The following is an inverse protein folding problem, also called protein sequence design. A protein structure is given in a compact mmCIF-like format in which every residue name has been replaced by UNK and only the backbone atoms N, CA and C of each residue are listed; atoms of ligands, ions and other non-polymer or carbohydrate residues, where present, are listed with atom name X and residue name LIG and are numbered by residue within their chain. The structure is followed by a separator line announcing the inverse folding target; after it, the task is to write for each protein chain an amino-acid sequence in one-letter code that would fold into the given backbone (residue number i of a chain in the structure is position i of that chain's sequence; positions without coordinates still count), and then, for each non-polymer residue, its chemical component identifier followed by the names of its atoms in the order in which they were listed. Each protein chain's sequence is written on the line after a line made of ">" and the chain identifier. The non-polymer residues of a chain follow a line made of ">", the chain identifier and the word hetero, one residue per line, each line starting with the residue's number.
data_IF_345487789879
#
_entry.id   IF_345487789879
#
_cell.length_a   1.000
_cell.length_b   1.000
_cell.length_c   1.000
_cell.angle_alpha   90.00
_cell.angle_beta   90.00
_cell.angle_gamma   90.00
#
_symmetry.space_group_name_H-M   'P 1'
#
loop_
_entity.id
_entity.type
_entity.pdbx_description
1 polymer ?
#
# COMPACT_ATOMS: atom_id res chain seq x y z
N UNK A 1 7.46 -111.01 13.56
CA UNK A 1 8.21 -109.59 13.43
C UNK A 1 7.65 -108.42 13.18
N UNK A 2 6.97 -107.85 12.10
CA UNK A 2 6.14 -106.89 11.63
C UNK A 2 5.53 -106.01 12.83
N UNK A 3 4.47 -106.75 13.26
CA UNK A 3 3.83 -106.40 14.38
C UNK A 3 4.14 -105.83 15.74
N UNK A 4 5.93 -106.20 16.24
CA UNK A 4 6.09 -105.63 17.29
C UNK A 4 7.06 -104.06 16.58
N UNK A 5 7.29 -103.59 15.49
CA UNK A 5 8.05 -102.61 15.20
C UNK A 5 6.60 -101.90 14.83
N UNK A 6 5.60 -102.14 14.18
CA UNK A 6 4.31 -100.98 14.13
C UNK A 6 3.57 -100.65 15.11
N UNK A 7 3.86 -101.52 16.65
CA UNK A 7 3.46 -100.76 17.83
C UNK A 7 4.17 -99.93 18.63
N UNK A 8 5.98 -100.51 18.36
CA UNK A 8 6.78 -99.52 18.93
C UNK A 8 6.87 -97.77 18.32
N UNK A 9 6.70 -98.07 16.81
CA UNK A 9 6.17 -96.92 15.71
C UNK A 9 4.83 -95.95 16.55
N UNK A 10 4.18 -96.63 17.06
CA UNK A 10 2.38 -95.96 17.27
C UNK A 10 2.79 -95.31 18.64
N UNK A 11 3.83 -96.15 19.40
CA UNK A 11 4.04 -95.52 20.81
C UNK A 11 4.84 -94.28 20.79
N UNK A 12 5.64 -94.99 20.28
CA UNK A 12 6.83 -93.15 19.87
C UNK A 12 5.86 -92.36 19.37
N UNK A 13 5.09 -92.14 18.69
CA UNK A 13 4.28 -91.16 18.02
C UNK A 13 2.85 -91.12 19.01
N UNK A 14 2.96 -91.61 19.64
CA UNK A 14 1.58 -91.38 21.35
C UNK A 14 2.69 -90.28 22.22
N UNK A 15 3.67 -90.79 22.39
CA UNK A 15 4.72 -90.23 23.62
C UNK A 15 4.83 -88.46 22.76
N UNK A 16 5.27 -88.11 21.82
CA UNK A 16 5.22 -87.32 20.95
C UNK A 16 4.17 -86.58 20.85
N UNK A 17 3.07 -87.16 20.48
CA UNK A 17 1.95 -86.35 20.79
C UNK A 17 1.24 -85.73 22.17
N UNK A 18 1.58 -86.65 22.89
CA UNK A 18 1.14 -86.04 24.52
C UNK A 18 2.39 -84.89 24.97
N UNK A 19 3.36 -85.10 24.59
CA UNK A 19 4.55 -83.91 24.49
C UNK A 19 3.77 -82.58 24.09
N UNK A 20 3.43 -82.82 22.41
CA UNK A 20 2.94 -81.94 21.99
C UNK A 20 1.86 -81.12 22.66
N UNK A 21 0.55 -82.15 23.00
CA UNK A 21 -0.70 -81.66 23.79
C UNK A 21 -0.25 -80.70 25.28
N UNK A 22 0.86 -81.24 25.88
CA UNK A 22 1.60 -80.88 27.10
C UNK A 22 1.96 -79.56 26.85
N UNK A 23 2.61 -78.87 25.92
CA UNK A 23 3.33 -77.72 25.61
C UNK A 23 2.35 -76.93 25.25
N UNK A 24 1.09 -77.51 24.28
CA UNK A 24 -0.04 -76.61 23.92
C UNK A 24 -0.86 -75.78 25.60
N UNK A 25 -0.69 -77.05 26.40
CA UNK A 25 -1.89 -76.90 27.59
C UNK A 25 -0.88 -75.63 28.53
N UNK A 26 0.18 -75.75 28.33
CA UNK A 26 1.07 -74.74 29.14
C UNK A 26 1.04 -73.74 28.40
N UNK A 27 0.74 -73.63 27.38
CA UNK A 27 0.88 -72.10 26.18
C UNK A 27 -0.31 -71.80 26.48
N UNK A 28 -1.58 -72.36 26.62
CA UNK A 28 -3.16 -72.09 26.82
C UNK A 28 -2.72 -71.48 28.00
N UNK A 29 -1.89 -72.29 28.93
CA UNK A 29 -2.41 -71.11 30.58
C UNK A 29 -1.30 -70.14 30.62
N UNK A 30 -0.75 -70.10 29.83
CA UNK A 30 0.24 -68.90 29.66
C UNK A 30 -0.64 -67.76 29.07
N UNK A 31 -0.77 -68.06 28.10
CA UNK A 31 -2.15 -67.23 27.07
C UNK A 31 -3.03 -66.88 27.86
N UNK A 32 -3.56 -67.38 28.62
CA UNK A 32 -5.03 -67.07 29.46
C UNK A 32 -4.81 -65.87 30.62
N UNK A 33 -3.35 -66.65 31.39
CA UNK A 33 -3.06 -65.81 32.22
C UNK A 33 -2.55 -64.30 31.55
N UNK A 34 -1.64 -64.34 30.44
CA UNK A 34 -1.68 -62.98 29.76
C UNK A 34 -3.43 -62.02 29.57
N UNK A 35 -3.94 -63.04 29.12
CA UNK A 35 -5.19 -62.23 28.82
C UNK A 35 -5.77 -61.44 29.67
N UNK A 36 -5.72 -62.44 30.93
CA UNK A 36 -6.54 -62.12 32.09
C UNK A 36 -5.65 -60.95 32.57
N UNK A 37 -4.21 -60.69 32.73
CA UNK A 37 -3.42 -59.61 33.15
C UNK A 37 -4.16 -57.75 32.01
N UNK A 38 -4.14 -58.16 30.60
CA UNK A 38 -4.44 -57.16 29.40
C UNK A 38 -5.96 -56.89 30.00
N UNK A 39 -6.78 -57.92 30.20
CA UNK A 39 -7.86 -57.43 30.61
C UNK A 39 -8.12 -56.32 31.36
N UNK A 40 -7.80 -57.16 32.78
CA UNK A 40 -7.40 -56.43 33.95
C UNK A 40 -6.97 -54.43 34.15
N UNK A 41 -5.64 -55.09 33.12
CA UNK A 41 -5.30 -52.84 32.68
C UNK A 41 -5.79 -52.31 32.13
N UNK A 42 -6.69 -53.16 30.88
CA UNK A 42 -7.95 -52.59 30.33
C UNK A 42 -8.77 -52.17 30.97
N UNK A 43 -9.54 -52.99 32.07
CA UNK A 43 -10.68 -52.12 33.02
C UNK A 43 -9.81 -51.24 33.98
N UNK A 44 -8.44 -51.27 33.94
CA UNK A 44 -8.07 -49.97 34.90
C UNK A 44 -7.64 -48.54 33.90
N UNK A 45 -7.50 -48.88 32.76
CA UNK A 45 -7.28 -47.70 31.87
C UNK A 45 -8.80 -46.81 31.11
N UNK A 46 -9.61 -48.20 31.09
CA UNK A 46 -11.10 -47.32 31.31
C UNK A 46 -11.83 -46.47 32.05
N UNK A 47 -11.24 -46.72 33.49
CA UNK A 47 -11.84 -46.37 34.81
C UNK A 47 -10.89 -45.21 35.37
N UNK A 48 -9.76 -45.41 34.40
CA UNK A 48 -9.05 -43.83 34.41
C UNK A 48 -9.41 -42.56 33.53
N UNK A 49 -9.83 -43.06 32.63
CA UNK A 49 -10.39 -42.83 31.25
C UNK A 49 -11.86 -41.84 32.03
N UNK A 50 -12.62 -43.15 32.17
CA UNK A 50 -14.00 -42.04 32.94
C UNK A 50 -13.49 -41.31 34.22
N UNK A 51 -13.05 -41.42 34.75
CA UNK A 51 -12.40 -40.25 36.19
C UNK A 51 -11.93 -39.04 35.30
N UNK A 52 -10.61 -39.18 34.99
CA UNK A 52 -10.27 -37.72 34.16
C UNK A 52 -11.31 -37.14 32.74
N UNK A 53 -12.54 -37.97 32.34
CA UNK A 53 -13.44 -37.68 31.84
C UNK A 53 -14.44 -36.57 32.45
N UNK A 54 -14.71 -37.91 33.74
CA UNK A 54 -15.55 -36.90 34.86
C UNK A 54 -14.84 -35.51 35.22
N UNK A 55 -13.72 -35.21 35.59
CA UNK A 55 -12.69 -34.40 35.99
C UNK A 55 -12.86 -32.99 34.62
N UNK A 56 -12.50 -33.44 33.59
CA UNK A 56 -12.78 -32.19 32.64
C UNK A 56 -14.10 -31.81 32.36
N UNK A 57 -15.08 -32.52 32.69
CA UNK A 57 -16.45 -31.77 32.63
C UNK A 57 -16.53 -31.20 33.92
N UNK A 58 -16.22 -31.86 34.75
CA UNK A 58 -16.46 -30.94 35.88
C UNK A 58 -15.61 -29.16 36.04
N UNK A 59 -14.12 -29.55 35.01
CA UNK A 59 -13.63 -28.24 35.13
C UNK A 59 -14.30 -27.07 33.86
N UNK A 60 -14.52 -27.89 32.57
CA UNK A 60 -15.88 -27.23 31.56
C UNK A 60 -16.80 -26.82 32.55
N UNK A 61 -17.48 -27.56 33.62
CA UNK A 61 -18.99 -26.40 34.04
C UNK A 61 -18.76 -25.29 35.22
N UNK A 62 -17.12 -25.88 35.54
CA UNK A 62 -16.49 -24.62 36.67
C UNK A 62 -16.39 -23.66 35.98
N UNK A 63 -15.45 -23.58 34.29
CA UNK A 63 -15.53 -22.17 33.47
C UNK A 63 -16.70 -21.79 32.66
N UNK A 64 -17.48 -22.68 32.17
CA UNK A 64 -18.74 -22.22 32.11
C UNK A 64 -19.76 -20.90 33.17
N UNK A 65 -19.71 -21.49 34.49
CA UNK A 65 -19.95 -20.72 35.48
C UNK A 65 -19.02 -19.05 35.49
N UNK A 66 -17.95 -19.37 35.36
CA UNK A 66 -16.95 -17.95 35.23
C UNK A 66 -18.01 -16.96 34.20
N UNK A 67 -18.68 -17.69 33.03
CA UNK A 67 -19.07 -16.86 32.02
C UNK A 67 -20.21 -15.47 32.71
N UNK A 68 -20.41 -15.39 33.59
CA UNK A 68 -21.22 -14.41 34.37
C UNK A 68 -20.66 -13.36 35.46
N UNK A 69 -19.08 -13.55 35.09
CA UNK A 69 -18.40 -12.56 35.82
C UNK A 69 -17.61 -11.74 34.97
N UNK A 70 -17.79 -10.36 35.10
CA UNK A 70 -17.32 -8.92 33.98
C UNK A 70 -15.24 -9.22 33.83
N UNK A 71 -15.65 -9.64 32.60
CA UNK A 71 -13.82 -9.88 32.47
C UNK A 71 -13.56 -8.07 31.98
N UNK A 72 -12.13 -8.10 32.26
CA UNK A 72 -11.24 -7.31 32.41
C UNK A 72 -10.18 -7.18 30.98
N UNK A 73 -10.17 -5.95 30.17
CA UNK A 73 -9.50 -5.50 28.89
C UNK A 73 -7.96 -5.18 29.32
N UNK A 74 -6.77 -6.19 28.92
CA UNK A 74 -5.55 -5.86 29.02
C UNK A 74 -4.78 -5.29 27.73
N UNK A 75 -3.87 -5.23 27.68
CA UNK A 75 -2.94 -4.99 26.47
C UNK A 75 -1.74 -5.66 26.82
N UNK A 76 -1.06 -6.97 25.89
CA UNK A 76 0.30 -7.18 26.66
C UNK A 76 1.44 -6.79 26.42
N UNK A 77 2.66 -5.89 27.08
CA UNK A 77 3.54 -5.56 26.78
C UNK A 77 4.72 -6.67 26.90
N UNK A 78 4.49 -7.62 27.51
CA UNK A 78 5.98 -8.45 27.49
C UNK A 78 5.26 -10.22 28.27
N UNK A 79 5.81 -10.72 27.22
CA UNK A 79 6.05 -12.05 27.73
C UNK A 79 7.38 -12.69 28.55
N UNK A 80 6.89 -13.39 29.49
CA UNK A 80 8.17 -13.93 30.05
C UNK A 80 7.73 -16.07 30.17
N UNK A 81 8.29 -16.25 29.18
CA UNK A 81 8.31 -17.94 29.34
C UNK A 81 8.65 -18.62 30.17
N UNK A 82 8.35 -20.21 30.66
CA UNK A 82 8.40 -20.55 31.90
C UNK A 82 10.78 -20.38 31.91
N UNK A 83 11.47 -20.15 32.60
CA UNK A 83 12.80 -20.32 32.89
C UNK A 83 12.76 -22.38 33.20
N UNK A 84 13.08 -22.89 32.37
CA UNK A 84 13.77 -24.10 32.34
C UNK A 84 14.51 -24.38 33.47
N UNK A 85 14.24 -25.03 34.98
CA UNK A 85 15.22 -25.18 35.87
C UNK A 85 16.74 -25.20 35.61
N UNK A 86 17.39 -24.15 35.46
CA UNK A 86 19.00 -24.67 35.66
C UNK A 86 19.67 -25.92 36.57
N UNK A 87 20.35 -27.10 36.37
CA UNK A 87 20.06 -27.93 36.98
C UNK A 87 21.38 -27.55 37.78
N UNK A 88 21.23 -27.37 38.86
CA UNK A 88 21.97 -26.79 40.07
C UNK A 88 21.60 -26.37 41.60
N UNK A 89 20.89 -25.72 40.82
CA UNK A 89 20.05 -25.29 42.72
C UNK A 89 18.81 -25.91 43.23
N UNK A 90 18.37 -26.12 43.97
CA UNK A 90 17.42 -27.50 43.86
C UNK A 90 16.26 -26.11 44.98
N UNK A 91 16.16 -25.63 43.75
CA UNK A 91 14.21 -24.52 43.70
C UNK A 91 13.68 -24.88 42.66
N UNK A 92 12.77 -25.72 42.78
CA UNK A 92 11.73 -25.94 42.03
C UNK A 92 10.77 -24.65 41.69
N UNK A 93 11.35 -23.64 40.81
CA UNK A 93 10.31 -22.58 40.23
C UNK A 93 9.34 -23.17 39.74
N UNK A 94 8.11 -23.28 40.29
CA UNK A 94 6.74 -23.92 39.80
C UNK A 94 6.28 -22.57 39.08
N UNK A 95 7.29 -21.76 38.24
CA UNK A 95 6.65 -20.33 37.64
C UNK A 95 5.89 -20.49 36.46
N UNK A 96 4.67 -20.31 36.90
CA UNK A 96 3.50 -20.51 36.11
C UNK A 96 3.76 -19.16 34.65
N UNK A 97 3.50 -19.65 33.95
CA UNK A 97 3.84 -18.82 32.67
C UNK A 97 3.39 -17.24 32.87
N UNK A 98 3.87 -16.05 32.23
CA UNK A 98 3.48 -14.86 32.72
C UNK A 98 3.68 -14.14 31.80
N UNK A 99 2.86 -12.68 31.89
CA UNK A 99 2.98 -11.64 31.01
C UNK A 99 2.85 -10.50 31.46
N UNK A 100 3.37 -9.68 31.22
CA UNK A 100 3.27 -8.19 31.75
C UNK A 100 2.11 -7.40 30.78
N UNK A 101 1.20 -7.16 31.48
CA UNK A 101 0.44 -5.97 30.82
C UNK A 101 -0.16 -5.27 31.37
N UNK A 102 -1.06 -4.20 30.37
CA UNK A 102 -1.09 -2.52 31.08
C UNK A 102 -2.59 -3.38 31.22
N UNK A 103 -3.20 -2.61 32.56
CA UNK A 103 -4.92 -2.83 32.68
C UNK A 103 -4.65 -0.94 33.62
N UNK A 104 -6.02 -0.59 33.06
CA UNK A 104 -6.11 0.50 33.78
C UNK A 104 -5.15 1.77 33.97
N UNK A 105 -4.19 1.33 33.13
CA UNK A 105 -2.94 2.49 33.33
C UNK A 105 -1.86 1.74 34.17
N UNK A 106 -1.89 0.39 34.64
CA UNK A 106 -0.97 0.67 35.20
C UNK A 106 -0.20 -0.92 34.63
N UNK A 107 1.11 -1.18 34.83
CA UNK A 107 2.05 -2.55 34.37
C UNK A 107 1.78 -3.56 35.20
N UNK A 108 1.12 -4.91 34.82
CA UNK A 108 1.10 -5.77 36.10
C UNK A 108 1.93 -6.57 35.36
N UNK A 109 2.37 -7.81 36.10
CA UNK A 109 2.47 -9.20 35.75
C UNK A 109 1.80 -10.06 36.30
N UNK A 110 1.31 -10.68 35.56
CA UNK A 110 -0.03 -11.73 35.45
C UNK A 110 -0.06 -12.73 35.06
N UNK A 111 -0.51 -14.28 35.35
CA UNK A 111 -0.41 -15.30 35.24
C UNK A 111 -1.13 -15.71 34.09
N UNK A 112 -0.71 -16.41 32.95
CA UNK A 112 -1.58 -17.02 31.59
C UNK A 112 -2.13 -18.25 32.27
N UNK A 113 -3.48 -18.52 31.76
CA UNK A 113 -4.34 -19.86 31.81
C UNK A 113 -3.42 -20.89 31.03
N UNK A 114 -3.67 -21.77 31.58
CA UNK A 114 -2.83 -23.23 31.22
C UNK A 114 -3.96 -23.72 29.87
N UNK A 115 -4.74 -23.01 29.59
CA UNK A 115 -5.50 -23.16 28.30
C UNK A 115 -5.17 -22.47 27.25
N UNK A 116 -4.56 -21.60 27.03
CA UNK A 116 -4.24 -20.91 26.02
C UNK A 116 -2.51 -21.29 25.78
N UNK A 117 -2.30 -20.99 24.30
CA UNK A 117 -1.21 -21.35 23.79
C UNK A 117 -0.49 -20.15 23.74
N UNK A 118 0.76 -20.03 24.71
CA UNK A 118 1.38 -19.11 25.93
C UNK A 118 2.20 -18.30 24.08
N UNK A 119 2.83 -19.30 23.47
CA UNK A 119 3.41 -19.09 22.12
C UNK A 119 2.98 -18.20 20.90
N UNK A 120 1.77 -18.12 21.13
CA UNK A 120 0.56 -17.50 20.00
C UNK A 120 0.54 -16.23 20.26
N UNK A 121 0.45 -16.13 21.91
CA UNK A 121 0.51 -14.08 22.44
C UNK A 121 1.66 -13.61 21.98
N UNK A 122 1.19 -12.24 21.42
CA UNK A 122 1.39 -11.61 21.16
C UNK A 122 1.82 -10.29 21.51
N UNK A 123 3.11 -9.48 21.20
CA UNK A 123 3.41 -8.22 22.35
C UNK A 123 2.30 -6.86 21.24
N UNK A 124 1.72 -6.48 22.05
CA UNK A 124 0.54 -5.48 21.97
C UNK A 124 -0.48 -6.01 21.28
N UNK A 125 -0.86 -7.50 21.60
CA UNK A 125 -2.26 -7.65 21.77
C UNK A 125 -3.28 -7.57 22.94
N UNK A 126 -4.39 -7.26 22.73
CA UNK A 126 -5.24 -7.65 23.50
C UNK A 126 -5.94 -8.95 24.09
N UNK A 127 -6.03 -8.44 25.50
CA UNK A 127 -6.56 -10.20 26.23
C UNK A 127 -7.51 -9.65 27.29
N UNK A 128 -7.98 -10.76 27.44
CA UNK A 128 -9.39 -11.06 28.77
C UNK A 128 -8.50 -11.01 29.83
N UNK A 129 -9.06 -10.83 30.96
CA UNK A 129 -8.27 -11.04 32.57
C UNK A 129 -9.48 -11.26 33.18
N UNK A 130 -9.66 -12.45 34.00
CA UNK A 130 -10.52 -12.60 34.99
C UNK A 130 -10.80 -12.02 36.47
N UNK A 131 -11.78 -12.62 37.09
CA UNK A 131 -11.04 -11.63 38.04
C UNK A 131 -10.04 -12.02 39.16
N UNK A 132 -9.52 -12.89 38.75
CA UNK A 132 -7.95 -13.05 39.77
C UNK A 132 -6.92 -12.71 38.85
N UNK A 133 -6.78 -11.50 37.88
CA UNK A 133 -6.31 -10.78 36.95
C UNK A 133 -5.47 -12.05 36.29
N UNK A 134 -5.81 -12.76 35.66
CA UNK A 134 -5.08 -14.25 35.01
C UNK A 134 -5.63 -14.06 33.26
N UNK A 135 -4.92 -14.03 32.47
CA UNK A 135 -5.14 -14.11 31.34
C UNK A 135 -5.82 -15.26 30.62
N UNK A 136 -7.26 -15.05 30.29
CA UNK A 136 -7.94 -16.39 30.44
C UNK A 136 -8.59 -16.34 28.03
N UNK A 137 -8.41 -15.62 27.73
CA UNK A 137 -8.71 -15.21 26.01
C UNK A 137 -7.49 -13.97 25.73
N UNK A 138 -6.76 -14.24 24.20
CA UNK A 138 -6.30 -13.53 23.33
C UNK A 138 -7.79 -13.15 22.61
N UNK A 139 -8.00 -11.71 22.03
CA UNK A 139 -8.02 -10.73 21.29
C UNK A 139 -7.11 -10.41 20.11
N UNK A 140 -7.84 -9.35 19.79
CA UNK A 140 -6.98 -9.00 18.54
C UNK A 140 -6.24 -7.89 18.59
N UNK A 141 -6.36 -6.49 17.67
CA UNK A 141 -5.21 -5.32 18.24
C UNK A 141 -6.18 -4.52 18.33
N UNK A 142 -6.32 -3.38 18.89
CA UNK A 142 -6.97 -2.23 18.98
C UNK A 142 -7.16 -1.08 17.39
N UNK A 143 -8.08 -1.46 17.01
CA UNK A 143 -8.54 -0.65 15.49
C UNK A 143 -8.20 0.21 15.40
N UNK A 144 -8.80 1.06 17.00
CA UNK A 144 -8.73 2.98 17.28
C UNK A 144 -7.64 3.49 17.39
N UNK A 145 -7.51 4.66 17.52
CA UNK A 145 -6.57 5.06 18.20
C UNK A 145 -5.97 6.05 17.45
N UNK A 146 -4.77 6.90 18.43
CA UNK A 146 -4.28 8.25 17.95
C UNK A 146 -3.36 8.11 16.50
N UNK A 147 -3.61 8.72 15.36
CA UNK A 147 -2.47 8.46 13.99
C UNK A 147 -1.36 9.21 14.32
N UNK A 148 -0.07 8.51 14.32
CA UNK A 148 1.39 9.07 13.98
C UNK A 148 2.13 8.58 12.66
N UNK A 149 2.81 9.93 12.84
CA UNK A 149 3.45 9.77 11.43
C UNK A 149 4.78 8.97 12.18
N UNK A 150 5.90 8.46 11.29
CA UNK A 150 7.35 7.74 11.71
C UNK A 150 8.01 8.63 10.98
N UNK A 151 8.83 9.10 11.98
CA UNK A 151 10.31 10.10 11.29
C UNK A 151 11.22 9.65 11.71
N UNK A 152 12.06 8.23 12.40
CA UNK A 152 12.85 7.63 12.43
C UNK A 152 13.09 6.35 12.96
N UNK A 153 13.25 5.21 12.75
CA UNK A 153 13.41 3.94 13.00
C UNK A 153 14.02 3.77 13.66
N UNK A 154 14.38 3.35 15.08
CA UNK A 154 15.39 3.43 15.86
C UNK A 154 15.46 1.47 16.48
N UNK A 155 16.46 0.92 16.64
CA UNK A 155 16.82 -0.16 16.96
C UNK A 155 15.85 -0.88 18.20
N UNK A 156 16.04 -2.23 18.16
CA UNK A 156 14.60 -2.59 19.66
C UNK A 156 13.04 -2.86 19.24
N UNK A 157 13.04 -2.57 17.99
CA UNK A 157 11.02 -2.03 17.68
C UNK A 157 10.65 -1.71 18.29
N UNK A 158 11.71 0.36 18.36
CA UNK A 158 11.32 1.55 18.45
C UNK A 158 11.03 2.33 17.32
N UNK A 159 10.19 3.47 17.31
CA UNK A 159 10.32 4.11 16.64
C UNK A 159 9.90 5.49 16.99
N UNK A 160 10.58 6.72 16.32
CA UNK A 160 10.41 7.98 16.69
C UNK A 160 9.55 8.29 15.80
N UNK A 161 8.04 8.77 16.78
CA UNK A 161 6.99 9.48 15.43
C UNK A 161 6.29 11.06 16.07
N UNK A 162 6.03 11.42 15.15
CA UNK A 162 5.75 12.99 15.26
C UNK A 162 3.58 12.49 15.53
N UNK A 163 3.71 13.12 16.39
CA UNK A 163 1.83 13.38 17.01
C UNK A 163 1.59 14.91 16.43
N UNK A 164 0.26 15.48 17.12
CA UNK A 164 -0.27 16.16 16.76
C UNK A 164 0.42 17.35 17.27
N UNK A 165 0.30 18.60 16.40
CA UNK A 165 1.04 19.93 17.09
C UNK A 165 3.02 19.65 16.62
N UNK A 166 3.31 18.74 15.97
CA UNK A 166 4.99 18.44 15.82
C UNK A 166 5.70 18.20 16.93
N UNK A 167 4.66 17.37 18.10
CA UNK A 167 5.12 16.65 19.01
C UNK A 167 5.56 15.12 19.10
N UNK A 168 7.29 15.36 19.42
CA UNK A 168 7.84 13.74 18.38
C UNK A 168 7.76 12.84 20.27
N UNK A 169 7.47 11.68 19.95
CA UNK A 169 7.52 10.59 21.19
C UNK A 169 8.28 9.71 20.49
N UNK A 170 9.09 8.71 21.20
CA UNK A 170 9.37 7.27 21.07
C UNK A 170 8.72 6.20 21.38
N UNK A 171 7.94 5.65 20.87
CA UNK A 171 6.93 4.17 20.43
C UNK A 171 7.39 3.42 20.39
N UNK A 172 6.81 2.43 21.30
CA UNK A 172 7.52 0.54 20.84
C UNK A 172 6.21 0.30 19.74
N UNK A 173 6.80 -1.00 18.88
CA UNK A 173 6.42 -1.33 17.73
C UNK A 173 5.48 -2.87 18.32
N UNK A 174 4.23 -2.86 18.39
CA UNK A 174 3.73 -4.40 18.51
C UNK A 174 4.14 -5.26 17.92
N UNK A 175 3.88 -6.73 18.03
CA UNK A 175 3.89 -7.20 17.30
C UNK A 175 3.98 -7.55 15.87
N UNK A 176 2.64 -7.42 14.88
CA UNK A 176 2.25 -6.94 13.67
C UNK A 176 3.31 -5.86 12.84
N UNK A 177 3.61 -4.54 13.43
CA UNK A 177 4.69 -3.78 12.87
C UNK A 177 6.01 -4.26 13.06
N UNK A 178 6.33 -5.40 14.08
CA UNK A 178 7.68 -5.61 13.96
C UNK A 178 8.07 -6.48 12.78
N UNK A 179 7.40 -6.99 12.18
CA UNK A 179 7.42 -8.16 10.84
C UNK A 179 7.56 -7.40 9.76
N UNK A 180 6.91 -6.05 9.28
CA UNK A 180 6.58 -5.46 8.60
C UNK A 180 8.12 -4.15 8.61
N UNK A 181 7.84 -4.16 6.96
CA UNK A 181 9.14 -3.12 6.64
C UNK A 181 8.33 -1.31 6.71
N UNK A 182 8.71 -1.61 7.85
CA UNK A 182 8.33 0.20 8.16
C UNK A 182 9.37 1.29 7.06
N UNK A 183 9.10 2.27 7.05
CA UNK A 183 9.42 3.50 6.27
C UNK A 183 9.34 5.03 6.93
N UNK A 184 10.17 5.74 6.67
CA UNK A 184 9.87 7.09 7.49
C UNK A 184 8.77 7.77 6.67
N UNK A 185 7.77 8.71 7.11
CA UNK A 185 6.80 8.84 6.41
C UNK A 185 5.27 7.85 6.86
N UNK A 186 6.03 6.62 6.96
CA UNK A 186 4.52 5.62 7.72
C UNK A 186 3.61 6.53 8.52
N UNK A 187 2.43 5.80 8.34
CA UNK A 187 0.97 6.32 9.59
C UNK A 187 0.78 5.32 10.02
N UNK A 188 1.04 5.26 11.42
CA UNK A 188 0.69 4.20 12.39
C UNK A 188 -0.35 4.89 13.77
N UNK A 189 -1.15 3.49 13.81
CA UNK A 189 -1.90 4.28 14.77
C UNK A 189 -1.83 3.74 16.08
N UNK A 190 -1.96 4.00 17.14
CA UNK A 190 -1.29 3.58 18.19
C UNK A 190 -2.59 3.42 19.35
N UNK A 191 -2.84 2.67 19.93
CA UNK A 191 -3.22 2.08 21.02
C UNK A 191 -3.15 3.36 22.36
N UNK A 192 -4.01 4.02 22.75
CA UNK A 192 -4.09 4.99 23.53
C UNK A 192 -3.87 4.48 24.62
N UNK A 193 -4.22 3.24 25.02
CA UNK A 193 -3.90 2.59 26.41
C UNK A 193 -2.52 1.99 27.09
N UNK A 194 -2.08 1.64 25.64
CA UNK A 194 -0.59 0.92 25.57
C UNK A 194 0.67 1.47 25.50
N UNK A 195 0.08 2.96 24.47
CA UNK A 195 1.31 3.85 23.58
C UNK A 195 1.87 3.42 22.63
N UNK A 196 1.46 2.02 22.41
CA UNK A 196 1.94 0.81 21.21
C UNK A 196 1.77 1.26 19.90
N UNK A 197 2.56 1.06 18.84
CA UNK A 197 1.56 1.19 17.43
C UNK A 197 0.78 -0.42 17.21
N UNK A 198 0.05 0.03 16.27
CA UNK A 198 -0.27 -1.36 16.81
C UNK A 198 -0.93 -1.80 15.07
N UNK A 199 -0.76 -1.24 14.13
CA UNK A 199 -1.24 -1.29 13.01
C UNK A 199 -0.53 -0.23 11.97
N UNK A 200 -0.50 -0.40 10.91
CA UNK A 200 0.03 0.55 9.58
C UNK A 200 -1.59 1.13 9.30
N UNK A 201 -1.81 2.15 9.20
CA UNK A 201 -2.79 3.04 8.50
C UNK A 201 -2.12 3.30 7.07
N UNK A 202 -3.23 3.25 6.08
CA UNK A 202 -2.75 3.66 4.59
C UNK A 202 -4.13 5.02 4.34
N UNK A 203 -3.87 5.95 4.74
CA UNK A 203 -4.61 6.80 4.58
C UNK A 203 -4.89 7.26 2.84
N UNK A 204 -6.04 6.30 2.68
CA UNK A 204 -6.87 6.64 1.43
C UNK A 204 -7.22 7.95 1.23
N UNK A 205 -7.13 8.98 1.96
CA UNK A 205 -7.26 10.32 1.21
C UNK A 205 -5.96 11.23 0.51
N UNK A 206 -5.02 10.54 0.32
CA UNK A 206 -3.98 10.94 -0.33
C UNK A 206 -3.70 10.26 -1.86
N UNK A 207 -4.33 9.27 -2.11
CA UNK A 207 -4.58 8.43 -3.44
C UNK A 207 -5.94 9.18 -4.29
N UNK A 208 -6.79 9.74 -3.59
CA UNK A 208 -7.88 10.55 -3.79
C UNK A 208 -7.28 11.83 -4.68
N UNK A 209 -6.29 12.41 -3.76
CA UNK A 209 -5.89 14.21 -4.35
C UNK A 209 -4.96 14.23 -5.34
N UNK A 210 -4.01 13.15 -5.45
CA UNK A 210 -3.02 13.28 -6.49
C UNK A 210 -3.01 11.86 -7.25
N UNK A 211 -3.95 11.88 -8.54
CA UNK A 211 -4.00 10.83 -9.30
C UNK A 211 -2.68 10.49 -10.18
N UNK A 212 -1.93 9.24 -9.56
CA UNK A 212 -0.94 9.05 -9.90
C UNK A 212 -0.66 8.28 -11.26
N UNK A 213 -1.12 8.47 -12.72
CA UNK A 213 -0.85 7.62 -13.69
C UNK A 213 0.70 7.34 -15.03
N UNK A 214 0.01 6.64 -15.50
CA UNK A 214 1.48 5.75 -15.97
C UNK A 214 0.77 7.03 -17.84
N UNK A 215 1.04 7.48 -18.28
CA UNK A 215 -0.20 8.09 -19.37
C UNK A 215 0.56 7.24 -20.34
N UNK A 216 -0.40 7.07 -21.26
CA UNK A 216 -0.39 6.03 -22.59
C UNK A 216 -0.50 6.66 -24.00
N UNK A 217 -0.19 8.19 -24.10
CA UNK A 217 -0.70 9.28 -24.29
C UNK A 217 0.67 9.97 -25.17
N UNK A 218 1.25 9.47 -26.61
CA UNK A 218 2.18 10.18 -27.21
C UNK A 218 1.48 11.24 -27.86
N UNK A 219 2.99 12.18 -28.56
CA UNK A 219 2.48 13.69 -29.18
C UNK A 219 2.09 13.15 -30.10
N UNK A 220 2.16 12.34 -31.11
CA UNK A 220 0.94 11.38 -32.58
C UNK A 220 -0.43 11.43 -32.48
N UNK A 221 -0.72 11.55 -31.07
CA UNK A 221 -2.26 11.33 -31.06
C UNK A 221 -2.59 12.67 -30.39
N UNK A 222 -1.88 14.11 -30.68
CA UNK A 222 -2.64 15.33 -30.56
C UNK A 222 -2.45 16.04 -31.75
N UNK A 223 -3.10 16.40 -32.27
CA UNK A 223 -3.57 17.34 -33.77
C UNK A 223 -3.46 18.94 -33.23
N UNK A 224 -3.06 19.81 -34.45
CA UNK A 224 -3.32 21.20 -34.34
C UNK A 224 -2.32 22.01 -33.10
N UNK A 225 -1.33 21.06 -32.58
CA UNK A 225 -0.19 21.90 -31.63
C UNK A 225 1.03 21.35 -32.21
N UNK A 226 1.43 21.49 -33.51
CA UNK A 226 2.53 20.99 -33.60
C UNK A 226 3.53 22.22 -32.67
N UNK A 227 3.38 23.57 -33.32
CA UNK A 227 4.63 24.39 -33.38
C UNK A 227 4.40 24.40 -31.11
N UNK A 228 3.43 24.47 -30.68
CA UNK A 228 3.48 24.37 -29.32
C UNK A 228 4.53 22.83 -28.95
N UNK A 229 4.01 21.77 -29.48
CA UNK A 229 4.55 20.80 -28.94
C UNK A 229 6.37 20.21 -29.40
N UNK A 230 6.52 21.17 -30.59
CA UNK A 230 8.22 21.25 -30.68
C UNK A 230 9.29 22.76 -29.78
N UNK A 231 7.92 23.17 -29.08
CA UNK A 231 8.41 24.64 -28.21
C UNK A 231 8.63 23.66 -26.78
N UNK A 232 7.94 22.83 -26.57
CA UNK A 232 7.83 22.06 -25.49
C UNK A 232 9.27 21.18 -25.72
N UNK A 233 9.55 20.50 -26.78
CA UNK A 233 10.72 19.61 -26.91
C UNK A 233 11.96 19.96 -26.88
N UNK A 234 11.94 21.29 -27.10
CA UNK A 234 13.51 22.30 -26.62
C UNK A 234 13.40 22.57 -25.50
N UNK A 235 12.39 22.69 -24.87
CA UNK A 235 12.23 23.66 -23.17
C UNK A 235 12.64 22.40 -22.40
N UNK A 236 12.15 21.40 -22.57
CA UNK A 236 11.86 20.13 -21.78
C UNK A 236 12.63 18.71 -21.72
N UNK A 237 12.90 18.17 -22.64
CA UNK A 237 13.00 17.03 -23.45
C UNK A 237 14.46 17.50 -23.60
N UNK A 238 14.58 18.16 -24.25
CA UNK A 238 16.33 18.55 -25.15
C UNK A 238 17.17 18.42 -23.23
N UNK A 239 16.56 19.67 -22.15
CA UNK A 239 18.14 19.65 -21.16
C UNK A 239 17.62 18.34 -21.09
N UNK A 240 16.76 17.51 -20.83
CA UNK A 240 16.59 16.84 -19.80
C UNK A 240 17.46 14.92 -20.83
N UNK A 241 17.15 15.07 -22.25
CA UNK A 241 18.47 14.63 -22.64
C UNK A 241 19.71 14.65 -22.69
N UNK A 242 20.14 16.08 -22.48
CA UNK A 242 21.23 16.49 -23.03
C UNK A 242 21.87 17.81 -21.51
N UNK A 243 21.59 17.41 -20.41
CA UNK A 243 22.38 17.83 -19.80
C UNK A 243 23.65 18.39 -19.74
N UNK A 244 24.48 17.85 -20.31
CA UNK A 244 25.72 18.05 -20.07
C UNK A 244 25.75 19.27 -21.08
N UNK A 245 25.33 19.07 -22.77
CA UNK A 245 25.42 20.51 -23.48
C UNK A 245 24.85 21.34 -22.63
N UNK A 246 23.79 21.51 -21.61
CA UNK A 246 23.47 22.46 -21.06
C UNK A 246 24.20 23.18 -20.11
N UNK A 247 24.88 22.06 -19.36
CA UNK A 247 26.25 22.52 -18.26
C UNK A 247 27.20 23.05 -19.07
N UNK A 248 27.99 22.83 -20.50
CA UNK A 248 29.15 23.38 -21.40
C UNK A 248 28.68 24.70 -21.40
N UNK A 249 27.58 24.88 -21.71
CA UNK A 249 26.46 26.33 -22.30
C UNK A 249 27.05 26.93 -21.21
N UNK A 250 26.82 26.62 -19.84
CA UNK A 250 26.81 28.18 -18.55
C UNK A 250 24.95 27.89 -18.52
N UNK A 251 23.97 26.59 -19.35
CA UNK A 251 22.34 27.18 -19.54
C UNK A 251 22.18 26.42 -18.17
N UNK A 252 20.93 26.71 -17.66
CA UNK A 252 20.30 25.89 -16.33
C UNK A 252 18.56 25.59 -17.18
N UNK A 253 18.83 24.39 -17.48
CA UNK A 253 17.43 23.73 -17.34
C UNK A 253 16.13 24.29 -16.83
N UNK A 254 15.15 24.38 -17.54
CA UNK A 254 13.67 25.15 -16.79
C UNK A 254 13.38 23.81 -16.01
N UNK A 255 12.91 24.57 -14.96
CA UNK A 255 12.39 23.82 -13.62
C UNK A 255 10.57 23.49 -14.16
N UNK A 256 10.14 23.95 -14.74
CA UNK A 256 8.60 23.79 -14.70
C UNK A 256 8.21 24.98 -16.71
N UNK A 257 7.31 24.34 -16.59
CA UNK A 257 6.36 25.30 -17.94
C UNK A 257 5.19 25.93 -17.62
N UNK A 258 4.62 26.56 -17.96
CA UNK A 258 3.27 27.29 -18.03
C UNK A 258 2.23 26.68 -19.41
N UNK A 259 1.58 26.11 -19.29
CA UNK A 259 0.48 26.29 -20.37
C UNK A 259 -0.98 27.09 -20.24
N UNK A 260 -0.91 27.93 -21.08
CA UNK A 260 -2.22 29.34 -20.88
C UNK A 260 -3.01 29.29 -21.69
N UNK A 261 -4.30 29.23 -21.73
CA UNK A 261 -4.70 29.59 -22.81
C UNK A 261 -6.26 29.06 -22.65
N UNK A 262 -7.34 28.87 -23.56
CA UNK A 262 -8.75 28.86 -23.93
C UNK A 262 -9.24 27.49 -22.97
N UNK A 263 -10.02 27.20 -22.22
CA UNK A 263 -10.27 25.75 -21.71
C UNK A 263 -11.04 24.78 -22.83
N UNK A 264 -10.09 23.49 -22.29
CA UNK A 264 -10.48 22.64 -23.71
C UNK A 264 -10.22 22.32 -25.17
N UNK A 265 -8.60 22.79 -24.82
CA UNK A 265 -7.69 23.41 -26.01
C UNK A 265 -6.60 22.01 -26.06
N UNK A 266 -6.50 21.39 -25.03
CA UNK A 266 -5.92 20.20 -24.55
C UNK A 266 -4.91 20.11 -24.08
N UNK A 267 -4.22 21.34 -23.25
CA UNK A 267 -3.40 21.18 -21.98
C UNK A 267 -3.17 20.14 -21.16
N UNK A 268 -3.96 19.81 -20.92
CA UNK A 268 -4.00 18.42 -20.02
C UNK A 268 -3.46 17.17 -20.78
N UNK A 269 -3.54 17.12 -22.11
CA UNK A 269 -3.11 16.14 -23.11
C UNK A 269 -1.86 16.05 -23.25
N UNK A 270 -1.28 17.63 -23.58
CA UNK A 270 -0.17 17.76 -23.69
C UNK A 270 1.18 17.20 -22.60
N UNK A 271 0.15 17.81 -21.44
CA UNK A 271 1.02 17.62 -20.31
C UNK A 271 1.40 15.69 -19.55
N UNK A 272 -0.04 15.54 -20.22
CA UNK A 272 0.32 13.84 -20.43
C UNK A 272 1.32 13.32 -21.47
N UNK A 273 1.23 13.66 -22.68
CA UNK A 273 2.30 13.52 -23.87
C UNK A 273 3.53 13.66 -23.36
N UNK A 274 3.87 14.53 -23.11
CA UNK A 274 5.35 14.93 -22.23
C UNK A 274 5.73 13.99 -21.13
N UNK A 275 4.85 13.84 -20.55
CA UNK A 275 5.16 12.30 -19.47
C UNK A 275 5.78 11.04 -19.99
N UNK A 276 4.63 10.86 -21.05
CA UNK A 276 5.13 9.40 -21.54
C UNK A 276 6.39 9.82 -23.13
N UNK A 277 6.75 10.69 -23.49
CA UNK A 277 8.10 11.19 -24.05
C UNK A 277 9.09 10.94 -23.40
N UNK A 278 9.00 11.96 -21.87
CA UNK A 278 10.28 11.38 -21.01
C UNK A 278 10.22 10.07 -20.57
N UNK A 279 9.63 9.24 -20.58
CA UNK A 279 9.77 7.60 -20.04
C UNK A 279 10.21 7.26 -21.45
N UNK A 280 10.42 7.00 -22.82
CA UNK A 280 10.49 5.77 -23.73
C UNK A 280 11.92 6.50 -23.76
N UNK A 281 12.28 8.27 -23.67
CA UNK A 281 13.85 8.40 -23.47
C UNK A 281 14.89 7.95 -22.53
N UNK A 282 14.36 8.61 -21.43
CA UNK A 282 14.51 7.19 -20.20
C UNK A 282 14.98 6.18 -20.70
N UNK A 283 13.83 4.99 -21.38
CA UNK A 283 14.20 3.22 -21.26
C UNK A 283 15.32 3.61 -22.83
N UNK A 284 15.62 4.87 -23.45
CA UNK A 284 16.40 4.36 -24.50
C UNK A 284 17.77 4.36 -23.67
N UNK A 285 17.79 5.65 -22.86
CA UNK A 285 19.40 5.36 -22.29
C UNK A 285 19.77 4.32 -21.24
N UNK A 286 18.75 3.77 -20.39
CA UNK A 286 19.18 2.87 -19.82
C UNK A 286 18.65 1.45 -20.32
N UNK A 287 19.56 0.24 -20.83
CA UNK A 287 19.06 -0.64 -21.66
C UNK A 287 18.39 -1.61 -19.85
N UNK A 288 17.27 -2.17 -20.02
CA UNK A 288 16.65 -2.91 -18.90
C UNK A 288 16.16 -1.94 -17.82
N UNK A 289 16.18 -1.08 -17.54
CA UNK A 289 15.09 -0.50 -16.60
C UNK A 289 13.68 -0.47 -17.11
N UNK A 290 12.65 -0.18 -16.28
CA UNK A 290 11.15 0.00 -16.80
C UNK A 290 11.04 1.13 -17.36
N UNK A 291 10.35 1.24 -18.28
CA UNK A 291 9.91 2.31 -19.35
C UNK A 291 8.63 2.99 -18.54
N UNK A 292 8.93 3.47 -17.25
CA UNK A 292 7.70 4.38 -16.34
C UNK A 292 8.29 5.58 -16.14
N UNK A 293 7.38 6.22 -16.83
CA UNK A 293 6.91 8.12 -15.73
C UNK A 293 6.03 7.93 -14.58
N UNK A 294 5.99 8.76 -14.20
CA UNK A 294 4.87 9.28 -13.18
C UNK A 294 4.33 10.94 -13.39
N UNK A 295 2.88 10.66 -13.29
CA UNK A 295 2.51 12.05 -13.97
C UNK A 295 1.37 11.95 -12.48
N UNK A 296 1.71 13.27 -12.00
CA UNK A 296 0.90 13.38 -10.67
C UNK A 296 0.00 14.59 -10.84
N UNK A 297 -1.84 14.17 -11.12
CA UNK A 297 -2.16 15.37 -11.43
C UNK A 297 -2.55 16.21 -10.56
N UNK A 298 -2.70 17.02 -10.46
CA UNK A 298 -3.15 18.18 -9.11
C UNK A 298 -4.39 19.22 -9.66
N UNK A 299 -5.29 19.08 -9.04
CA UNK A 299 -6.59 19.81 -9.82
C UNK A 299 -6.63 20.91 -8.56
N UNK A 300 -6.60 22.33 -9.03
CA UNK A 300 -6.58 23.32 -7.97
C UNK A 300 -7.59 23.66 -7.41
N UNK A 301 -8.83 23.59 -7.23
CA UNK A 301 -10.26 23.87 -6.84
C UNK A 301 -9.86 21.97 -5.87
N UNK A 302 -9.83 21.03 -5.91
CA UNK A 302 -9.91 20.11 -5.47
C UNK A 302 -8.88 20.13 -4.04
N UNK A 303 -7.48 20.64 -3.96
CA UNK A 303 -6.26 21.47 -3.38
C UNK A 303 -7.04 22.15 -2.07
N UNK A 304 -7.93 23.11 -2.28
CA UNK A 304 -8.88 23.92 -1.21
C UNK A 304 -9.95 24.02 -0.72
N UNK A 305 -10.62 22.76 -1.06
CA UNK A 305 -11.77 22.39 -0.46
C UNK A 305 -11.59 21.69 0.93
N UNK A 306 -10.37 21.92 1.49
CA UNK A 306 -10.38 21.36 2.62
C UNK A 306 -9.27 22.82 3.56
N UNK A 307 -9.52 22.52 4.94
CA UNK A 307 -8.99 23.55 5.75
C UNK A 307 -7.58 23.90 5.40
N UNK A 308 -7.76 25.60 5.87
CA UNK A 308 -6.59 26.33 5.80
C UNK A 308 -5.24 25.23 6.74
N UNK A 309 -4.18 25.51 6.12
CA UNK A 309 -3.10 24.61 6.52
C UNK A 309 -2.80 23.17 5.96
N UNK A 310 -3.99 22.32 6.02
CA UNK A 310 -3.98 21.20 5.19
C UNK A 310 -3.13 21.33 3.52
N UNK A 311 -3.55 22.45 2.89
CA UNK A 311 -3.11 22.65 1.16
C UNK A 311 -2.08 22.51 1.38
N UNK A 312 -0.85 23.34 2.40
CA UNK A 312 0.57 23.68 2.65
C UNK A 312 1.11 22.40 2.69
N UNK A 313 0.48 21.50 4.10
CA UNK A 313 1.06 19.78 3.86
C UNK A 313 1.22 19.15 2.62
N UNK A 314 0.08 18.90 1.90
CA UNK A 314 -0.44 18.64 0.49
C UNK A 314 0.62 19.06 -0.27
N UNK A 315 0.66 19.41 -0.85
CA UNK A 315 2.14 20.49 -1.66
C UNK A 315 3.50 19.95 -1.05
N UNK A 316 3.81 19.86 0.06
CA UNK A 316 5.30 19.56 0.55
C UNK A 316 4.61 17.95 0.06
N UNK A 317 4.10 17.38 0.56
CA UNK A 317 3.29 15.82 0.26
C UNK A 317 4.03 15.44 -1.01
N UNK A 318 3.00 15.92 -2.03
CA UNK A 318 3.30 15.81 -3.44
C UNK A 318 4.76 15.87 -4.10
N UNK A 319 5.21 17.08 -3.29
CA UNK A 319 6.50 17.12 -3.90
C UNK A 319 7.68 16.56 -3.26
N UNK A 320 7.49 16.03 -1.74
CA UNK A 320 8.14 14.70 -1.31
C UNK A 320 7.87 13.53 -1.69
N UNK A 321 6.67 12.64 -2.58
CA UNK A 321 6.53 11.84 -3.21
C UNK A 321 6.99 12.01 -5.01
N UNK A 322 7.04 13.08 -5.26
CA UNK A 322 7.89 13.36 -6.60
C UNK A 322 9.21 13.30 -6.17
N UNK A 323 9.67 13.50 -5.43
CA UNK A 323 10.92 12.97 -4.96
C UNK A 323 11.66 11.80 -4.61
N UNK A 324 10.94 11.09 -4.00
CA UNK A 324 10.94 10.11 -4.03
C UNK A 324 11.24 9.01 -4.86
N UNK A 325 10.11 9.09 -5.87
CA UNK A 325 9.83 8.47 -7.24
C UNK A 325 11.06 8.94 -7.91
N UNK A 326 11.87 10.17 -8.26
CA UNK A 326 12.46 11.08 -9.00
C UNK A 326 14.20 10.18 -8.46
N UNK A 327 14.20 9.90 -7.21
CA UNK A 327 15.39 9.05 -6.57
C UNK A 327 15.56 8.05 -7.01
N UNK A 328 14.89 7.15 -8.01
CA UNK A 328 14.73 5.66 -8.61
C UNK A 328 15.57 6.27 -9.72
N UNK A 329 15.68 6.93 -10.32
CA UNK A 329 16.30 7.53 -11.46
C UNK A 329 14.57 7.91 -12.78
N UNK A 330 13.51 7.62 -12.04
CA UNK A 330 12.36 7.40 -12.72
C UNK A 330 11.91 9.12 -13.28
N UNK A 331 11.19 9.39 -14.31
CA UNK A 331 10.84 10.90 -15.09
C UNK A 331 9.85 11.10 -14.18
N UNK A 332 9.52 12.24 -13.57
CA UNK A 332 8.01 12.72 -12.33
C UNK A 332 7.78 13.95 -13.04
N UNK A 333 6.67 13.77 -13.52
CA UNK A 333 5.35 15.06 -13.92
C UNK A 333 4.85 15.68 -13.05
N UNK A 334 5.07 16.63 -12.77
CA UNK A 334 3.96 17.40 -11.49
C UNK A 334 3.12 18.17 -12.14
N UNK A 335 1.68 17.62 -12.50
CA UNK A 335 1.19 18.78 -12.75
C UNK A 335 0.02 19.28 -12.33
N UNK A 336 -0.24 20.89 -12.61
CA UNK A 336 -0.94 21.29 -11.92
C UNK A 336 -1.88 22.11 -12.62
N UNK A 337 -3.46 21.45 -12.92
CA UNK A 337 -4.29 21.57 -13.56
C UNK A 337 -5.02 22.63 -12.69
N UNK A 338 -5.53 23.84 -13.77
CA UNK A 338 -6.30 24.90 -12.99
C UNK A 338 -5.99 25.85 -12.29
N UNK A 339 -3.88 26.74 -12.10
CA UNK A 339 -3.46 27.19 -11.48
C UNK A 339 -4.06 28.32 -10.66
N UNK A 340 -4.82 28.83 -11.71
CA UNK A 340 -5.30 30.08 -11.15
C UNK A 340 -6.63 29.85 -10.15
N UNK A 341 -6.85 28.94 -9.87
CA UNK A 341 -7.58 28.52 -8.47
C UNK A 341 -6.67 28.65 -7.01
N UNK A 342 -5.41 28.13 -7.47
CA UNK A 342 -4.74 28.27 -6.26
C UNK A 342 -3.50 29.28 -6.34
N UNK A 343 -3.39 29.95 -6.53
CA UNK A 343 -2.18 30.89 -7.18
C UNK A 343 -2.72 32.22 -7.87
N UNK A 344 -4.07 32.80 -7.82
CA UNK A 344 -4.27 34.03 -7.52
C UNK A 344 -3.60 35.45 -7.30
N UNK A 345 -3.16 36.36 -8.16
CA UNK A 345 -2.97 37.64 -8.09
C UNK A 345 -3.21 38.57 -6.59
N UNK A 346 -2.46 38.81 -5.68
CA UNK A 346 -2.98 39.30 -4.18
C UNK A 346 -3.99 40.42 -4.78
N UNK A 347 -5.08 40.62 -4.28
CA UNK A 347 -5.59 41.74 -3.67
C UNK A 347 -7.53 41.81 -4.71
N UNK A 348 -8.01 40.88 -5.20
CA UNK A 348 -8.79 40.68 -6.11
C UNK A 348 -9.89 39.16 -5.11
N UNK A 349 -9.44 39.29 -4.14
CA UNK A 349 -11.02 38.44 -3.28
C UNK A 349 -10.74 38.44 -1.74
N UNK A 350 -11.90 37.73 -0.99
CA UNK A 350 -11.89 37.71 0.48
C UNK A 350 -11.57 36.85 0.95
N UNK A 351 -10.55 36.51 0.56
CA UNK A 351 -9.42 34.86 1.06
C UNK A 351 -8.39 35.27 1.30
N UNK A 352 -7.54 36.08 2.13
CA UNK A 352 -6.12 36.57 2.57
C UNK A 352 -5.29 35.80 3.21
N UNK A 353 -5.78 34.89 3.98
CA UNK A 353 -5.02 33.78 4.97
C UNK A 353 -4.46 32.22 3.60
N UNK A 354 -5.02 31.94 2.77
CA UNK A 354 -4.71 31.10 1.64
C UNK A 354 -3.70 31.61 1.16
N UNK A 355 -3.72 32.52 0.39
CA UNK A 355 -3.19 33.43 -0.53
C UNK A 355 -1.85 33.99 -0.42
N UNK A 356 -1.52 33.80 1.54
CA UNK A 356 -0.17 34.49 2.09
C UNK A 356 0.80 33.15 1.94
N UNK A 357 0.13 32.14 2.26
CA UNK A 357 0.77 30.80 2.83
C UNK A 357 1.35 30.02 1.33
N UNK A 358 0.28 29.92 0.70
CA UNK A 358 -0.13 28.51 -0.55
C UNK A 358 1.24 29.34 -1.70
N UNK A 359 1.22 30.13 -1.51
CA UNK A 359 2.12 30.85 -2.90
C UNK A 359 3.51 30.68 -2.18
N UNK A 360 4.13 30.87 -0.82
CA UNK A 360 5.26 30.89 -0.98
C UNK A 360 5.33 29.17 -0.93
N UNK A 361 4.89 27.97 -0.32
CA UNK A 361 5.04 27.00 0.06
C UNK A 361 5.18 26.19 -1.87
N UNK A 362 4.88 27.02 -2.57
CA UNK A 362 4.96 26.17 -3.57
C UNK A 362 6.02 26.70 -4.36
N UNK A 363 6.57 27.95 -4.14
CA UNK A 363 8.05 28.57 -4.61
C UNK A 363 8.90 27.64 -3.81
N UNK A 364 9.18 27.50 -2.51
CA UNK A 364 9.74 27.02 -1.41
C UNK A 364 10.36 25.28 -2.12
N UNK A 365 9.49 24.92 -2.26
CA UNK A 365 8.91 23.44 -3.32
C UNK A 365 9.76 22.99 -4.83
N UNK A 366 9.67 23.96 -5.43
CA UNK A 366 10.03 24.52 -6.78
C UNK A 366 11.08 24.76 -7.20
N UNK A 367 11.99 25.47 -6.00
CA UNK A 367 13.39 26.04 -5.64
C UNK A 367 13.95 24.87 -5.10
N UNK A 368 13.17 23.58 -4.17
CA UNK A 368 13.56 22.74 -3.25
C UNK A 368 14.20 21.54 -4.35
N UNK A 369 13.43 21.73 -6.16
CA UNK A 369 13.35 20.63 -6.96
C UNK A 369 15.13 21.03 -7.67
N UNK A 370 15.69 22.12 -7.57
CA UNK A 370 16.67 22.08 -8.28
C UNK A 370 17.92 21.41 -8.20
N UNK A 371 17.95 20.05 -6.87
CA UNK A 371 18.39 19.44 -6.95
C UNK A 371 18.68 17.47 -7.74
N UNK A 372 17.14 18.13 -8.64
CA UNK A 372 16.27 16.48 -9.00
C UNK A 372 16.73 16.66 -10.46
N UNK A 373 17.23 16.31 -10.69
CA UNK A 373 17.64 16.26 -12.63
C UNK A 373 16.45 15.85 -13.38
N UNK A 374 15.01 15.32 -12.58
CA UNK A 374 14.04 14.14 -13.10
C UNK A 374 12.79 14.66 -12.86
N UNK A 375 12.62 15.97 -12.20
CA UNK A 375 11.38 15.94 -11.79
C UNK A 375 10.90 17.67 -12.98
N UNK A 376 9.65 17.48 -13.27
CA UNK A 376 9.24 18.87 -14.06
C UNK A 376 8.48 18.90 -13.52
N UNK A 377 8.20 20.50 -13.14
CA UNK A 377 6.75 21.26 -12.85
C UNK A 377 5.97 21.58 -13.80
N UNK A 378 4.65 20.75 -14.14
CA UNK A 378 3.70 21.86 -15.76
C UNK A 378 2.50 22.10 -14.98
N UNK A 379 2.82 23.47 -15.28
CA UNK A 379 1.02 24.17 -14.68
C UNK A 379 0.34 24.37 -15.59
N UNK A 380 -0.72 24.33 -15.71
CA UNK A 380 -1.94 24.74 -16.87
C UNK A 380 -3.01 25.88 -15.99
N UNK A 381 -3.16 26.84 -17.11
CA UNK A 381 -4.23 27.95 -16.56
C UNK A 381 -5.40 28.29 -17.89
N UNK A 382 -6.35 28.78 -17.59
CA UNK A 382 -7.04 29.36 -18.50
C UNK A 382 -7.07 30.75 -18.50
N UNK A 383 -6.50 31.29 -17.25
CA UNK A 383 -5.94 32.88 -17.57
C UNK A 383 -4.77 33.16 -16.74
N UNK A 384 -4.05 33.33 -17.64
CA UNK A 384 -2.79 34.01 -17.08
C UNK A 384 -2.83 35.16 -16.44
N UNK A 385 -3.32 35.84 -16.84
CA UNK A 385 -3.39 37.04 -15.82
C UNK A 385 -4.28 37.41 -14.26
N UNK A 386 -4.33 36.03 -14.08
CA UNK A 386 -4.68 35.75 -12.75
C UNK A 386 -3.58 35.41 -11.91
N UNK A 387 -2.35 34.82 -12.40
CA UNK A 387 -1.29 33.94 -11.60
C UNK A 387 -0.31 34.68 -11.25
N UNK A 388 -0.14 34.95 -10.20
CA UNK A 388 1.33 35.50 -9.64
C UNK A 388 2.44 35.38 -10.09
N UNK A 389 3.13 36.89 -10.63
CA UNK A 389 4.13 36.75 -11.34
C UNK A 389 5.23 36.12 -10.63
N UNK A 390 5.44 35.97 -9.21
CA UNK A 390 6.70 35.69 -8.53
C UNK A 390 6.69 33.79 -9.15
N UNK A 391 5.34 32.92 -9.70
CA UNK A 391 5.58 31.42 -9.80
C UNK A 391 6.05 31.61 -11.30
N UNK A 392 6.24 32.90 -11.83
CA UNK A 392 6.48 32.73 -13.10
C UNK A 392 8.06 33.52 -13.52
N UNK A 393 8.64 33.50 -12.15
CA UNK A 393 9.98 34.39 -12.41
C UNK A 393 10.55 32.99 -13.02
N UNK A 394 11.98 33.72 -13.45
CA UNK A 394 13.64 32.60 -14.11
C UNK A 394 13.83 31.61 -13.04
N UNK A 395 13.91 30.21 -13.32
CA UNK A 395 14.11 29.18 -12.66
C UNK A 395 13.00 28.69 -11.93
N UNK A 396 11.91 28.93 -12.06
CA UNK A 396 10.72 28.56 -12.00
C UNK A 396 9.94 28.12 -13.05
N UNK A 397 8.58 28.25 -12.95
CA UNK A 397 7.40 28.34 -14.50
C UNK A 397 7.97 29.17 -14.99
N UNK A 398 9.11 29.12 -15.48
CA UNK A 398 9.54 30.49 -16.45
C UNK A 398 9.36 30.25 -18.30
N UNK A 399 9.07 29.21 -18.62
CA UNK A 399 8.78 29.01 -19.88
C UNK A 399 7.35 29.12 -20.19
N UNK A 400 6.75 29.95 -20.60
CA UNK A 400 5.37 30.08 -20.63
C UNK A 400 4.82 29.66 -22.46
N UNK A 401 3.87 28.68 -22.58
CA UNK A 401 3.35 28.26 -23.93
C UNK A 401 1.88 28.55 -24.42
N UNK A 402 2.04 29.73 -25.06
CA UNK A 402 0.38 29.67 -25.00
C UNK A 402 -0.13 28.28 -26.55
N UNK A 403 -1.47 27.94 -25.79
CA UNK A 403 -2.38 27.13 -26.30
C UNK A 403 -3.53 27.86 -26.73
N UNK A 404 -3.66 27.98 -28.27
CA UNK A 404 -4.87 28.35 -28.74
C UNK A 404 -5.95 27.72 -29.33
N UNK A 405 -6.46 27.93 -29.62
CA UNK A 405 -7.97 27.00 -30.20
C UNK A 405 -7.12 27.15 -31.60
N UNK A 406 -7.53 25.63 -32.25
CA UNK A 406 -7.14 25.47 -33.11
C UNK A 406 -7.96 25.86 -34.22
N UNK A 407 -6.58 26.52 -35.17
CA UNK A 407 -7.39 26.67 -36.91
C UNK A 407 -7.80 26.11 -37.83
N UNK A 408 -8.41 26.36 -38.74
CA UNK A 408 -9.26 25.70 -39.65
C UNK A 408 -7.88 24.04 -40.24
N UNK A 409 -6.36 24.47 -40.04
CA UNK A 409 -5.19 23.07 -40.54
C UNK A 409 -5.38 22.01 -39.11
N UNK A 410 -5.62 22.46 -37.97
CA UNK A 410 -5.31 22.18 -36.31
C UNK A 410 -6.87 20.94 -36.40
N UNK A 411 -7.73 21.80 -36.96
CA UNK A 411 -9.11 21.35 -36.84
C UNK A 411 -9.31 20.07 -37.72
N UNK A 412 -8.55 20.51 -38.99
CA UNK A 412 -8.37 18.88 -39.68
C UNK A 412 -7.53 17.97 -39.02
N UNK A 413 -6.56 18.19 -38.30
CA UNK A 413 -5.56 16.94 -37.75
C UNK A 413 -6.16 16.39 -36.54
N UNK A 414 -6.96 17.41 -35.82
CA UNK A 414 -7.67 16.51 -34.89
C UNK A 414 -8.92 15.91 -34.86
N UNK A 415 -9.70 16.09 -36.12
CA UNK A 415 -10.60 15.31 -36.95
C UNK A 415 -10.30 14.03 -36.97
N UNK A 416 -9.11 14.27 -37.66
CA UNK A 416 -8.72 13.05 -38.58
C UNK A 416 -8.17 11.50 -37.14
N UNK A 417 -7.76 12.10 -36.18
CA UNK A 417 -7.71 11.41 -35.07
C UNK A 417 -8.81 10.51 -34.65
N UNK A 418 -9.90 11.30 -34.57
CA UNK A 418 -10.86 10.83 -34.59
C UNK A 418 -11.92 9.73 -35.22
N UNK A 419 -11.94 10.08 -36.33
CA UNK A 419 -12.65 9.89 -37.98
C UNK A 419 -11.78 9.36 -38.81
N UNK A 420 -12.13 8.32 -38.25
CA UNK A 420 -10.84 7.19 -38.74
C UNK A 420 -12.29 6.34 -39.60
N UNK A 421 -11.06 5.20 -40.87
CA UNK A 421 -11.75 5.01 -42.30
C UNK A 421 -12.88 3.30 -41.42
N UNK A 422 -12.12 3.08 -40.28
CA UNK A 422 -12.84 1.77 -39.56
C UNK A 422 -14.06 2.16 -38.92
N UNK A 423 -14.47 3.47 -38.86
CA UNK A 423 -16.10 3.85 -38.44
C UNK A 423 -17.02 3.50 -39.22
N UNK A 424 -18.21 3.21 -38.83
CA UNK A 424 -19.60 2.51 -39.54
C UNK A 424 -19.76 4.13 -40.25
N UNK A 425 -18.97 4.29 -41.31
CA UNK A 425 -20.28 5.08 -42.78
C UNK A 425 -21.06 4.67 -42.91
N UNK A 426 -22.03 5.75 -43.18
CA UNK A 426 -23.71 5.62 -44.16
C UNK A 426 -23.11 5.31 -45.26
N UNK A 427 -23.91 4.31 -45.62
CA UNK A 427 -23.98 3.93 -47.69
C UNK A 427 -23.72 4.91 -48.76
N UNK A 428 -24.44 5.86 -48.40
CA UNK A 428 -24.51 6.96 -49.18
C UNK A 428 -23.31 7.56 -49.36
N UNK A 429 -23.30 7.96 -48.32
CA UNK A 429 -21.93 8.55 -47.78
C UNK A 429 -20.24 7.54 -49.22
N UNK A 430 -20.36 6.16 -48.78
CA UNK A 430 -19.90 5.46 -49.15
C UNK A 430 -20.00 5.33 -50.96
N UNK A 431 -21.01 5.79 -51.19
CA UNK A 431 -21.08 5.28 -53.01
C UNK A 431 -21.15 7.05 -53.49
N UNK A 432 -20.86 8.13 -52.60
CA UNK A 432 -20.21 8.91 -52.89
C UNK A 432 -18.86 9.59 -53.41
N UNK A 433 -18.31 7.99 -52.91
CA UNK A 433 -16.50 8.25 -52.92
C UNK A 433 -16.35 7.06 -53.30
N UNK A 434 -16.93 6.25 -54.48
CA UNK A 434 -16.45 5.31 -54.95
C UNK A 434 -16.20 3.66 -54.31
N UNK A 435 -17.05 4.03 -53.12
CA UNK A 435 -16.81 2.77 -51.34
C UNK A 435 -15.65 3.02 -51.19
N UNK A 436 -14.89 4.17 -51.01
CA UNK A 436 -13.63 4.23 -50.45
C UNK A 436 -13.76 5.00 -49.05
N UNK A 437 -13.32 4.42 -48.07
CA UNK A 437 -13.85 5.05 -46.78
C UNK A 437 -12.81 6.06 -46.42
N UNK A 438 -12.04 6.09 -46.78
CA UNK A 438 -10.69 6.69 -46.65
C UNK A 438 -11.32 8.38 -47.27
N UNK A 439 -11.61 8.11 -48.24
CA UNK A 439 -12.00 9.25 -49.49
C UNK A 439 -12.97 10.16 -48.76
N UNK A 440 -14.36 8.97 -48.21
CA UNK A 440 -15.25 9.56 -47.47
C UNK A 440 -15.09 10.31 -46.20
N UNK A 441 -14.15 9.62 -45.54
CA UNK A 441 -13.59 10.46 -44.18
C UNK A 441 -13.33 11.46 -44.36
N UNK A 442 -11.90 11.69 -45.52
CA UNK A 442 -11.46 13.34 -45.81
C UNK A 442 -12.51 13.77 -46.50
N UNK A 443 -13.90 13.61 -46.86
CA UNK A 443 -14.49 14.70 -47.35
C UNK A 443 -14.94 14.77 -46.03
N UNK A 444 -15.80 13.87 -45.25
CA UNK A 444 -16.65 15.04 -44.40
C UNK A 444 -15.81 15.45 -43.40
N UNK A 445 -14.21 15.43 -42.90
CA UNK A 445 -13.65 16.01 -42.46
C UNK A 445 -13.47 17.47 -43.00
N UNK A 446 -13.00 17.47 -44.47
CA UNK A 446 -12.99 18.46 -45.01
C UNK A 446 -14.88 19.68 -44.91
N UNK A 447 -15.75 19.31 -45.50
CA UNK A 447 -17.35 19.77 -45.11
C UNK A 447 -17.09 19.98 -44.00
N UNK A 448 -16.89 19.23 -42.53
CA UNK A 448 -17.13 20.06 -41.01
C UNK A 448 -16.29 21.57 -40.82
N UNK A 449 -14.92 21.27 -41.29
CA UNK A 449 -13.80 21.98 -40.90
C UNK A 449 -14.36 23.65 -42.18
N UNK A 450 -14.49 23.58 -42.82
CA UNK A 450 -15.24 24.38 -43.73
C UNK A 450 -16.35 25.10 -43.23
N UNK A 451 -17.44 24.36 -43.15
CA UNK A 451 -18.31 24.64 -41.93
C UNK A 451 -18.00 25.29 -40.29
N UNK A 452 -17.36 25.02 -40.12
CA UNK A 452 -16.99 25.53 -38.44
C UNK A 452 -16.21 27.05 -38.72
N UNK A 453 -15.64 27.35 -39.98
CA UNK A 453 -14.56 27.92 -40.45
C UNK A 453 -14.93 29.26 -41.56
N UNK A 454 -16.43 29.06 -41.96
CA UNK A 454 -17.32 29.57 -43.10
C UNK A 454 -17.17 30.87 -42.38
N UNK A 455 -16.44 32.23 -42.89
CA UNK A 455 -17.31 33.57 -42.55
C UNK A 455 -18.63 33.99 -42.24
N UNK A 456 -19.54 33.08 -42.62
CA UNK A 456 -20.78 33.31 -41.69
C UNK A 456 -21.39 32.94 -40.68
N UNK A 457 -20.39 32.56 -40.07
CA UNK A 457 -20.88 32.00 -38.54
C UNK A 457 -20.51 33.08 -37.30
N UNK A 458 -21.89 33.48 -37.01
CA UNK A 458 -21.91 34.94 -35.73
C UNK A 458 -21.21 33.91 -34.32
N UNK A 459 -21.20 32.73 -34.29
CA UNK A 459 -20.66 32.14 -33.27
C UNK A 459 -19.21 32.38 -33.08
N UNK A 460 -18.43 33.29 -33.83
CA UNK A 460 -16.92 32.96 -33.16
C UNK A 460 -16.35 33.24 -31.78
#
# INVERSE_FOLDING_TARGET
>A
MNDNREAEQLAERLQMTERQVNVLRDKNRNLDKQLAGISGNNKRLVALLETTREQIINLKAALEKDGDTPFSHGTIVAKHPRKHPEPGLGIESTGAQAADVIYSGRKMRVAVSPLLDFEKLVIGQQVLLNEALVIVAALGFEETGELVTVKELLENHHAVVMARADDQRVIELAGPLREMHLRVGDQLSIDSRSGMAVSRVQLTDMQSLVLEEVPDIAYSDIGGLNSQIEAIKDSVELPFTHPELYREHGLSAPKGILLYGPPGCGKTLIAKAVAHSLAQRVAERKEGTSNRSYFLNIKGPELLDKYVGETERHIRLIFARAREKALHGDPVVVFFDEMEALFRTRGTGVSSDVETTIVPQLLAEIDGVERLDNVIVIGASNREDMIDPAILRPGRLDVKIKIERPDAEGAREIFAKYLTPDLPIHADDLAEHDGSAQVAVDAMIARSVERMYSEDDENR
#
